data_IF_441233165551
#
_entry.id   IF_441233165551
#
_cell.length_a   1.000
_cell.length_b   1.000
_cell.length_c   1.000
_cell.angle_alpha   90.00
_cell.angle_beta   90.00
_cell.angle_gamma   90.00
#
_symmetry.space_group_name_H-M   'P 1'
#
loop_
_entity.id
_entity.type
_entity.pdbx_description
1 polymer ?
#
# COMPACT_ATOMS: atom_id res chain seq x y z
N UNK A 1 -2.99 -16.93 6.63
CA UNK A 1 -1.85 -15.88 6.58
C UNK A 1 -2.42 -14.80 5.89
N UNK A 2 -2.08 -13.56 6.69
CA UNK A 2 -2.66 -12.34 6.19
C UNK A 2 -1.75 -11.82 4.87
N UNK A 3 -1.90 -11.61 3.84
CA UNK A 3 -1.69 -11.07 2.67
C UNK A 3 -1.84 -9.45 2.77
N UNK A 4 -1.18 -8.73 3.49
CA UNK A 4 -0.59 -7.57 3.73
C UNK A 4 -0.76 -6.65 2.68
N UNK A 5 -0.13 -7.26 1.59
CA UNK A 5 -0.05 -6.24 -0.01
C UNK A 5 -1.50 -6.09 -0.37
N UNK A 6 -2.45 -7.30 -0.18
CA UNK A 6 -3.77 -6.71 -0.56
C UNK A 6 -4.59 -6.10 -0.03
N UNK A 7 -4.40 -6.29 1.49
CA UNK A 7 -4.90 -5.17 2.40
C UNK A 7 -4.50 -3.58 2.25
N UNK A 8 -3.25 -3.63 2.22
CA UNK A 8 -2.65 -2.17 2.23
C UNK A 8 -3.19 -1.43 0.76
N UNK A 9 -3.21 -1.89 -0.47
CA UNK A 9 -3.77 -1.92 -1.90
C UNK A 9 -5.36 -1.23 -1.58
N UNK A 10 -6.05 -2.39 -0.83
CA UNK A 10 -7.58 -2.37 -0.85
C UNK A 10 -7.96 -0.97 0.17
N UNK A 11 -7.56 -0.65 1.03
CA UNK A 11 -7.26 0.20 1.77
C UNK A 11 -6.81 1.50 1.44
N UNK A 12 -5.97 1.69 0.35
CA UNK A 12 -5.21 2.76 0.00
C UNK A 12 -6.14 2.96 -1.24
N UNK A 13 -6.55 2.15 -2.31
CA UNK A 13 -7.34 2.77 -3.12
C UNK A 13 -9.34 3.30 -2.65
N UNK A 14 -9.30 2.52 -1.55
CA UNK A 14 -10.74 2.70 -0.71
C UNK A 14 -10.29 4.54 0.00
N UNK A 15 -9.30 5.00 -0.28
CA UNK A 15 -8.97 5.97 0.52
C UNK A 15 -8.54 6.16 1.85
N UNK A 16 -8.56 5.33 2.45
CA UNK A 16 -8.27 4.79 3.91
C UNK A 16 -6.97 4.98 4.73
N UNK A 17 -6.50 4.87 3.88
CA UNK A 17 -4.66 5.20 3.86
C UNK A 17 -4.25 6.17 2.89
N UNK A 18 -3.04 6.94 3.15
CA UNK A 18 -2.27 7.70 2.61
C UNK A 18 -1.05 7.09 2.33
N UNK A 19 -0.74 7.70 1.19
CA UNK A 19 1.26 7.39 0.48
C UNK A 19 2.00 7.56 1.90
N UNK A 20 2.24 7.84 2.77
CA UNK A 20 2.84 7.58 4.05
C UNK A 20 2.48 6.69 5.15
N UNK A 21 1.18 6.55 5.12
CA UNK A 21 0.58 5.11 5.43
C UNK A 21 1.49 3.88 4.79
N UNK A 22 1.11 4.05 3.77
CA UNK A 22 1.59 2.81 2.67
C UNK A 22 3.29 2.73 3.15
N UNK A 23 3.69 3.60 2.79
CA UNK A 23 5.78 3.58 3.07
C UNK A 23 5.58 3.40 4.65
N UNK A 24 4.65 3.50 5.53
CA UNK A 24 4.80 2.58 6.86
C UNK A 24 4.99 0.87 7.17
N UNK A 25 3.91 0.68 6.05
CA UNK A 25 4.09 -1.26 5.80
C UNK A 25 5.31 -1.49 5.54
N UNK A 26 6.25 -0.59 4.69
CA UNK A 26 7.09 -1.07 4.27
C UNK A 26 8.68 -0.86 5.32
N UNK A 27 8.27 0.11 5.59
CA UNK A 27 9.06 0.32 7.18
C UNK A 27 9.32 -1.36 8.54
N UNK A 28 7.61 -1.22 8.33
CA UNK A 28 7.44 -2.47 9.10
C UNK A 28 7.63 -3.95 8.37
N UNK A 29 8.18 -3.80 7.20
CA UNK A 29 8.64 -5.02 6.68
C UNK A 29 7.10 -6.05 6.62
N UNK A 30 5.68 -5.35 6.37
CA UNK A 30 4.77 -6.13 5.91
C UNK A 30 4.66 -6.12 4.21
N UNK A 31 5.22 -5.33 3.35
CA UNK A 31 4.84 -5.45 2.15
C UNK A 31 6.75 -4.85 1.60
N UNK A 32 6.68 -5.01 0.47
CA UNK A 32 8.15 -4.30 0.05
C UNK A 32 8.16 -2.74 -0.34
N UNK A 33 9.30 -2.43 -0.77
CA UNK A 33 9.23 -0.88 -1.57
C UNK A 33 8.65 -0.81 -2.80
N UNK A 34 8.69 -2.15 -3.45
CA UNK A 34 8.11 -2.40 -5.48
C UNK A 34 6.73 -2.33 -5.11
N UNK A 35 6.36 -2.99 -4.10
CA UNK A 35 4.72 -3.21 -3.77
C UNK A 35 4.35 -2.25 -3.08
N UNK A 36 4.80 -1.17 -2.63
CA UNK A 36 4.26 0.17 -1.88
C UNK A 36 4.04 1.09 -2.94
N UNK A 37 5.31 0.76 -4.36
CA UNK A 37 5.33 2.14 -4.92
C UNK A 37 3.93 1.86 -6.19
N UNK A 38 3.71 0.24 -6.61
CA UNK A 38 2.39 -0.09 -7.13
C UNK A 38 1.26 0.40 -6.90
N UNK A 39 0.84 0.14 -5.22
CA UNK A 39 -0.01 0.65 -4.92
C UNK A 39 0.03 1.98 -4.65
N UNK A 40 0.85 3.09 -4.64
CA UNK A 40 0.50 4.21 -4.77
C UNK A 40 0.32 4.57 -6.47
N UNK A 41 1.21 4.58 -7.13
CA UNK A 41 0.63 4.50 -8.83
C UNK A 41 -0.50 3.95 -8.94
N UNK A 42 -1.29 2.80 -8.57
CA UNK A 42 -2.74 2.46 -8.83
C UNK A 42 -3.69 3.54 -8.56
N UNK A 43 -3.15 4.48 -7.37
CA UNK A 43 -4.28 5.24 -6.85
C UNK A 43 -3.80 6.76 -7.73
N UNK A 44 -3.22 6.74 -8.70
CA UNK A 44 -3.25 8.11 -9.39
C UNK A 44 -3.10 7.75 -10.95
N UNK A 45 -3.82 6.87 -11.60
CA UNK A 45 -3.91 6.02 -12.40
C UNK A 45 -5.71 6.12 -13.03
N UNK A 46 -6.48 6.07 -11.65
CA UNK A 46 -7.60 6.25 -11.68
C UNK A 46 -8.63 7.30 -10.80
#
# INVERSE_FOLDING_TARGET
MINWYEKVKEYYVGGYYTEEQVNKFVALKKITLEQAKEIISLKEAN
#
